data_IF_381277970465
#
_entry.id   IF_381277970465
#
_cell.length_a   1.000
_cell.length_b   1.000
_cell.length_c   1.000
_cell.angle_alpha   90.00
_cell.angle_beta   90.00
_cell.angle_gamma   90.00
#
_symmetry.space_group_name_H-M   'P 1'
#
loop_
_entity.id
_entity.type
_entity.pdbx_description
1 polymer ?
#
# COMPACT_ATOMS: atom_id res chain seq x y z
N UNK A 1 -5.81 -2.42 23.51
CA UNK A 1 -5.72 -1.16 23.36
C UNK A 1 -4.80 -2.05 22.51
N UNK A 2 -3.56 -2.94 22.80
CA UNK A 2 -2.48 -3.41 22.03
C UNK A 2 -2.78 -3.22 20.38
N UNK A 3 -3.68 -3.86 19.91
CA UNK A 3 -3.97 -3.99 18.33
C UNK A 3 -4.33 -2.62 17.43
N UNK A 4 -5.04 -1.81 18.30
CA UNK A 4 -5.06 -0.60 17.80
C UNK A 4 -3.99 0.29 16.82
N UNK A 5 -3.09 0.43 17.29
CA UNK A 5 -1.70 0.83 16.55
C UNK A 5 -1.30 0.08 15.10
N UNK A 6 -1.36 -1.51 15.25
CA UNK A 6 -0.85 -2.13 14.45
C UNK A 6 -2.12 -1.64 12.98
N UNK A 7 -3.27 -1.50 13.06
CA UNK A 7 -4.86 -1.34 12.49
C UNK A 7 -4.63 0.32 11.98
N UNK A 8 -4.12 0.99 12.53
CA UNK A 8 -4.10 2.17 12.36
C UNK A 8 -2.32 2.35 11.58
N UNK A 9 -1.77 1.56 11.68
CA UNK A 9 -0.18 1.30 10.63
C UNK A 9 -0.47 1.17 9.52
N UNK A 10 -1.34 0.22 9.39
CA UNK A 10 -1.98 -0.63 8.58
C UNK A 10 -2.88 -0.01 7.10
N UNK A 11 -3.34 0.67 8.06
CA UNK A 11 -4.53 1.75 7.22
C UNK A 11 -3.58 2.94 6.50
N UNK A 12 -2.61 3.82 7.24
CA UNK A 12 -1.55 4.35 6.93
C UNK A 12 -0.85 3.79 5.47
N UNK A 13 -0.04 2.35 5.76
CA UNK A 13 0.40 1.81 4.47
C UNK A 13 0.07 1.51 3.34
N UNK A 14 -1.72 1.23 3.66
CA UNK A 14 -2.96 0.95 2.13
C UNK A 14 -2.52 1.90 1.80
N UNK A 15 -3.20 3.08 2.54
CA UNK A 15 -3.31 4.51 1.50
C UNK A 15 -1.90 5.25 1.53
N UNK A 16 -1.31 5.22 1.79
CA UNK A 16 0.51 6.16 1.16
C UNK A 16 0.78 4.68 0.02
N UNK A 17 0.99 3.51 0.30
CA UNK A 17 0.97 2.90 -0.98
C UNK A 17 0.53 2.74 -2.22
N UNK A 18 -0.96 3.27 -2.15
CA UNK A 18 -2.29 3.63 -3.09
C UNK A 18 -1.34 5.16 -3.42
N UNK A 19 -1.42 6.10 -3.04
CA UNK A 19 -0.72 7.18 -2.88
C UNK A 19 0.34 7.04 -4.26
N UNK A 20 1.22 6.32 -4.03
CA UNK A 20 2.03 5.76 -5.13
C UNK A 20 1.67 5.21 -6.36
N UNK A 21 0.74 4.28 -5.87
CA UNK A 21 0.29 3.32 -7.19
C UNK A 21 -0.83 4.14 -8.03
N UNK A 22 -1.41 4.74 -7.52
CA UNK A 22 -2.41 5.64 -8.64
C UNK A 22 -1.70 6.75 -9.65
N UNK A 23 -0.85 7.43 -9.27
CA UNK A 23 -0.35 8.37 -9.91
C UNK A 23 0.86 7.32 -11.20
N UNK A 24 1.59 6.68 -10.70
CA UNK A 24 2.36 5.14 -11.89
C UNK A 24 0.98 4.68 -12.87
N UNK A 25 -0.25 4.07 -12.40
CA UNK A 25 -1.48 4.33 -13.24
C UNK A 25 -1.96 5.01 -14.31
N UNK A 26 -2.21 6.06 -13.81
CA UNK A 26 -2.47 7.65 -14.48
C UNK A 26 -1.15 7.99 -15.32
N UNK A 27 0.06 8.07 -15.09
CA UNK A 27 0.75 8.29 -16.33
C UNK A 27 0.70 7.40 -16.83
N UNK A 28 0.97 5.97 -16.87
CA UNK A 28 0.88 4.62 -18.08
C UNK A 28 -0.27 4.78 -18.52
N UNK A 29 -1.54 5.31 -18.27
CA UNK A 29 -2.76 5.64 -19.31
C UNK A 29 -2.82 6.92 -19.86
N UNK A 30 -1.54 7.90 -19.71
CA UNK A 30 -1.62 8.66 -20.13
C UNK A 30 -0.50 9.48 -21.27
N UNK A 31 0.38 8.19 -21.13
CA UNK A 31 1.76 7.94 -21.79
C UNK A 31 2.04 7.34 -22.60
N UNK A 32 0.84 5.96 -22.98
CA UNK A 32 0.81 4.49 -23.21
C UNK A 32 1.93 3.32 -23.13
N UNK A 33 2.86 3.92 -22.02
CA UNK A 33 4.33 3.58 -21.55
C UNK A 33 4.45 3.31 -20.42
N UNK A 34 5.06 2.38 -19.62
CA UNK A 34 5.29 2.95 -18.33
C UNK A 34 7.11 3.10 -18.65
N UNK A 35 7.29 4.39 -17.69
CA UNK A 35 8.97 4.48 -17.53
C UNK A 35 9.33 3.73 -16.42
N UNK A 36 10.41 3.81 -16.45
CA UNK A 36 11.49 2.94 -15.58
C UNK A 36 11.40 3.72 -14.16
N UNK A 37 11.09 4.76 -14.05
CA UNK A 37 11.03 5.91 -12.65
C UNK A 37 9.67 5.55 -12.56
N UNK A 38 8.70 5.27 -12.80
CA UNK A 38 7.19 5.09 -12.28
C UNK A 38 6.96 3.52 -12.02
N UNK A 39 7.51 2.82 -12.96
CA UNK A 39 7.79 1.50 -12.89
C UNK A 39 8.15 1.11 -10.94
N UNK A 40 9.00 1.86 -11.29
CA UNK A 40 9.84 1.87 -9.43
C UNK A 40 8.65 2.09 -8.32
N UNK A 41 7.88 3.67 -8.55
CA UNK A 41 7.29 4.26 -7.82
C UNK A 41 5.74 3.34 -7.58
N UNK A 42 5.37 2.51 -8.71
CA UNK A 42 4.64 1.19 -8.93
C UNK A 42 4.61 0.34 -8.02
N UNK A 43 5.82 -0.45 -8.00
CA UNK A 43 6.67 -1.39 -7.34
C UNK A 43 6.27 -1.11 -5.71
N UNK A 44 7.14 -0.12 -5.74
CA UNK A 44 6.72 0.47 -4.43
C UNK A 44 6.08 0.78 -3.41
N UNK A 45 4.69 0.99 -4.04
CA UNK A 45 3.45 1.82 -3.43
C UNK A 45 2.81 0.81 -3.08
N UNK A 46 3.20 -1.06 -4.67
CA UNK A 46 2.30 -1.88 -4.30
C UNK A 46 2.58 -3.04 -3.07
N UNK A 47 4.40 -2.45 -2.80
CA UNK A 47 4.90 -3.48 -1.23
C UNK A 47 4.34 -2.68 -0.49
N UNK A 48 4.37 -1.05 -0.28
CA UNK A 48 3.75 -0.63 0.94
C UNK A 48 2.20 -0.74 1.03
N UNK A 49 1.43 -1.24 0.35
CA UNK A 49 0.17 -1.48 0.19
C UNK A 49 0.25 -3.30 0.85
N UNK A 50 0.62 -3.76 0.27
CA UNK A 50 0.78 -5.06 0.65
C UNK A 50 1.19 -5.19 1.92
N UNK A 51 2.56 -4.70 2.81
CA UNK A 51 3.03 -4.45 3.63
C UNK A 51 1.25 -4.19 5.09
N UNK A 52 0.90 -3.00 4.18
CA UNK A 52 -0.14 -2.39 5.59
C UNK A 52 -1.37 -3.64 5.86
N UNK A 53 -1.77 -3.77 4.46
CA UNK A 53 -2.74 -5.55 4.40
C UNK A 53 -2.21 -6.43 4.97
N UNK A 54 -0.87 -6.97 5.48
CA UNK A 54 -0.30 -8.27 5.87
C UNK A 54 -0.58 -7.74 8.06
N UNK A 55 -0.25 -6.21 7.91
CA UNK A 55 -0.08 -5.64 9.25
C UNK A 55 -1.57 -5.77 9.55
N UNK A 56 -2.17 -5.13 8.82
CA UNK A 56 -3.85 -5.41 9.26
C UNK A 56 -4.32 -6.69 9.95
N UNK A 57 -4.29 -7.73 8.95
CA UNK A 57 -4.97 -9.13 8.59
C UNK A 57 -3.93 -9.56 10.12
N UNK A 58 -2.59 -9.15 10.45
CA UNK A 58 -2.49 -10.01 12.00
C UNK A 58 -3.15 -8.93 12.65
N UNK A 59 -3.36 -7.80 13.00
CA UNK A 59 -3.63 -6.93 13.78
C UNK A 59 -5.40 -7.41 14.25
N UNK A 60 -6.00 -7.82 13.17
CA UNK A 60 -7.25 -8.31 13.42
C UNK A 60 -6.93 -9.98 14.00
N UNK A 61 -6.49 -10.95 12.87
CA UNK A 61 -6.30 -11.96 14.15
C UNK A 61 -6.07 -12.23 15.20
N UNK A 62 -5.12 -10.68 15.91
CA UNK A 62 -5.01 -10.85 17.19
C UNK A 62 -6.12 -10.42 17.85
N UNK A 63 -7.34 -10.23 17.49
CA UNK A 63 -8.72 -9.10 17.95
C UNK A 63 -9.63 -10.46 18.48
N UNK A 64 -9.84 -11.80 17.24
CA UNK A 64 -10.30 -13.13 17.49
C UNK A 64 -10.04 -14.13 18.27
N UNK A 65 -8.65 -13.91 18.65
CA UNK A 65 -7.83 -14.85 19.65
C UNK A 65 -8.13 -14.20 21.00
#
# INVERSE_FOLDING_TARGET
MKTTPLIVLALVGVLVGLGFVFPAISHWRQEGSITVGSLMLFLLGLGLTVAGLFSGAQGIKRLKN
#
